data_IF_031510715211
#
_entry.id   IF_031510715211
#
_cell.length_a   1.000
_cell.length_b   1.000
_cell.length_c   1.000
_cell.angle_alpha   90.00
_cell.angle_beta   90.00
_cell.angle_gamma   90.00
#
_symmetry.space_group_name_H-M   'P 1'
#
loop_
_entity.id
_entity.type
_entity.pdbx_description
1 polymer ?
#
# COMPACT_ATOMS: atom_id res chain seq x y z
N UNK A 1 -18.21 54.64 -72.82
CA UNK A 1 -19.00 54.25 -71.63
C UNK A 1 -18.48 52.46 -71.52
N UNK A 2 -17.64 52.46 -70.67
CA UNK A 2 -17.47 51.27 -69.87
C UNK A 2 -18.37 50.38 -68.65
N UNK A 3 -18.75 49.67 -68.79
CA UNK A 3 -19.67 49.65 -67.45
C UNK A 3 -18.82 48.21 -66.92
N UNK A 4 -18.45 48.64 -65.64
CA UNK A 4 -17.32 48.28 -64.71
C UNK A 4 -18.38 47.25 -63.99
N UNK A 5 -19.01 45.74 -64.60
CA UNK A 5 -19.75 45.11 -63.52
C UNK A 5 -18.59 44.64 -61.99
N UNK A 6 -19.81 45.38 -61.25
CA UNK A 6 -19.08 44.57 -59.58
C UNK A 6 -19.48 43.43 -59.27
N UNK A 7 -18.58 42.17 -59.14
CA UNK A 7 -18.61 40.86 -58.86
C UNK A 7 -19.44 40.81 -57.09
N UNK A 8 -20.45 40.32 -57.05
CA UNK A 8 -20.86 40.23 -55.52
C UNK A 8 -19.97 39.61 -54.93
N UNK A 9 -19.45 39.99 -53.69
CA UNK A 9 -18.43 39.43 -52.95
C UNK A 9 -19.23 38.35 -51.86
N UNK A 10 -19.04 37.34 -52.17
CA UNK A 10 -19.66 35.78 -51.99
C UNK A 10 -19.18 35.80 -50.21
N UNK A 11 -20.23 36.03 -49.40
CA UNK A 11 -19.86 35.36 -47.93
C UNK A 11 -18.65 34.16 -47.72
N UNK A 12 -17.60 34.41 -48.02
CA UNK A 12 -17.14 32.99 -47.58
C UNK A 12 -17.40 32.92 -46.43
N UNK A 13 -18.33 31.41 -46.38
CA UNK A 13 -18.16 30.89 -44.56
C UNK A 13 -16.74 30.20 -44.28
N UNK A 14 -16.76 31.26 -43.28
CA UNK A 14 -15.58 31.37 -42.66
C UNK A 14 -15.66 30.54 -40.98
N UNK A 15 -16.70 30.26 -40.99
CA UNK A 15 -17.61 29.26 -39.49
C UNK A 15 -16.13 28.66 -39.19
N UNK A 16 -15.45 27.05 -39.61
CA UNK A 16 -14.77 26.74 -39.83
C UNK A 16 -13.16 27.26 -38.91
N UNK A 17 -12.43 28.37 -39.95
CA UNK A 17 -11.25 29.05 -39.37
C UNK A 17 -11.86 30.13 -38.35
N UNK A 18 -12.84 30.51 -38.07
CA UNK A 18 -13.43 31.49 -36.76
C UNK A 18 -13.49 30.25 -35.71
N UNK A 19 -13.44 29.72 -36.06
CA UNK A 19 -13.71 27.79 -34.61
C UNK A 19 -12.47 27.53 -34.06
N UNK A 20 -11.82 27.05 -35.23
CA UNK A 20 -10.18 26.95 -35.39
C UNK A 20 -9.17 28.51 -34.60
N UNK A 21 -9.43 29.60 -35.19
CA UNK A 21 -8.98 30.47 -34.07
C UNK A 21 -9.72 30.69 -32.29
N UNK A 22 -10.39 30.17 -32.26
CA UNK A 22 -11.64 30.65 -30.94
C UNK A 22 -10.64 29.60 -30.50
N UNK A 23 -10.67 28.38 -31.06
CA UNK A 23 -9.71 27.09 -30.17
C UNK A 23 -8.30 27.50 -29.82
N UNK A 24 -7.64 27.91 -30.79
CA UNK A 24 -5.99 28.77 -30.39
C UNK A 24 -5.66 29.81 -29.83
N UNK A 25 -6.82 30.45 -29.46
CA UNK A 25 -7.07 31.68 -28.56
C UNK A 25 -7.48 31.22 -27.19
N UNK A 26 -8.15 30.48 -27.17
CA UNK A 26 -8.81 29.58 -25.94
C UNK A 26 -7.31 28.97 -25.01
N UNK A 27 -6.73 28.47 -26.24
CA UNK A 27 -5.39 27.40 -25.79
C UNK A 27 -4.46 28.69 -25.43
N UNK A 28 -3.97 29.73 -26.39
CA UNK A 28 -2.77 30.52 -25.96
C UNK A 28 -3.79 31.20 -24.68
N UNK A 29 -4.92 31.68 -24.70
CA UNK A 29 -5.40 32.20 -23.54
C UNK A 29 -5.26 31.47 -22.03
N UNK A 30 -5.22 30.54 -21.83
CA UNK A 30 -5.19 29.37 -21.14
C UNK A 30 -3.88 28.57 -20.95
N UNK A 31 -2.71 29.21 -21.41
CA UNK A 31 -1.18 28.98 -20.97
C UNK A 31 -0.70 27.72 -21.69
N UNK A 32 -1.70 26.95 -22.22
CA UNK A 32 -1.19 24.98 -22.38
C UNK A 32 -0.11 24.99 -23.53
N UNK A 33 1.16 24.99 -23.19
CA UNK A 33 2.17 24.46 -23.83
C UNK A 33 2.42 23.17 -24.85
N UNK A 34 2.12 23.15 -26.31
CA UNK A 34 2.19 22.42 -27.08
C UNK A 34 3.28 21.16 -26.66
N UNK A 35 4.25 21.14 -25.56
CA UNK A 35 5.08 20.36 -25.16
C UNK A 35 4.41 18.50 -24.51
N UNK A 36 3.18 18.95 -24.27
CA UNK A 36 2.29 17.78 -24.04
C UNK A 36 1.81 16.98 -24.90
N UNK A 37 2.02 17.35 -26.34
CA UNK A 37 1.11 16.82 -27.60
C UNK A 37 1.41 15.28 -27.73
N UNK A 38 2.95 14.88 -27.20
CA UNK A 38 3.73 13.72 -27.04
C UNK A 38 2.97 12.90 -26.00
N UNK A 39 3.13 12.96 -24.65
CA UNK A 39 3.01 12.19 -23.60
C UNK A 39 2.07 11.40 -23.89
N UNK A 40 2.46 9.42 -23.71
CA UNK A 40 1.55 8.52 -23.32
C UNK A 40 1.25 8.85 -21.73
N UNK A 41 0.32 8.10 -20.97
CA UNK A 41 -0.03 7.89 -19.76
C UNK A 41 0.96 7.37 -19.24
N UNK A 42 1.86 6.12 -19.70
CA UNK A 42 2.48 5.52 -18.86
C UNK A 42 3.82 6.62 -18.68
N UNK A 43 4.19 7.38 -19.25
CA UNK A 43 5.26 8.52 -19.39
C UNK A 43 5.10 9.86 -18.68
N UNK A 44 3.97 10.15 -17.98
CA UNK A 44 3.89 11.32 -17.81
C UNK A 44 3.55 10.49 -16.45
N UNK A 45 3.56 9.16 -15.77
CA UNK A 45 3.09 8.78 -14.52
C UNK A 45 4.65 8.37 -14.55
N UNK A 46 5.67 7.66 -15.30
CA UNK A 46 7.42 7.81 -14.95
C UNK A 46 7.46 9.12 -14.61
N UNK A 47 7.46 10.08 -15.18
CA UNK A 47 7.55 11.50 -15.08
C UNK A 47 7.44 12.44 -13.72
N UNK A 48 6.07 11.82 -13.26
CA UNK A 48 5.42 12.27 -12.03
C UNK A 48 6.79 11.50 -10.57
N UNK A 49 6.60 10.27 -10.99
CA UNK A 49 7.45 9.26 -10.03
C UNK A 49 9.12 9.88 -9.94
N UNK A 50 9.68 10.11 -10.82
CA UNK A 50 11.21 10.81 -10.97
C UNK A 50 10.63 12.06 -9.92
N UNK A 51 10.01 12.63 -10.06
CA UNK A 51 9.74 14.14 -8.81
C UNK A 51 10.07 13.60 -7.67
N UNK A 52 9.66 12.35 -7.36
CA UNK A 52 9.71 11.69 -5.80
C UNK A 52 10.60 11.62 -5.41
N UNK A 53 11.50 12.24 -4.71
CA UNK A 53 12.95 11.86 -3.54
C UNK A 53 12.73 11.05 -2.37
N UNK A 54 13.31 10.17 -1.89
CA UNK A 54 13.21 9.91 -0.37
C UNK A 54 12.08 9.23 -0.26
N UNK A 55 11.31 8.39 -0.90
CA UNK A 55 10.70 7.25 -1.03
C UNK A 55 11.10 6.07 -0.66
N UNK A 56 10.14 5.16 0.09
CA UNK A 56 10.78 3.78 1.06
C UNK A 56 10.32 3.20 0.03
N UNK A 57 11.28 1.75 0.35
CA UNK A 57 11.51 0.95 -0.39
C UNK A 57 10.18 0.37 -0.78
N UNK A 58 9.41 0.37 0.57
CA UNK A 58 7.90 -0.57 0.29
C UNK A 58 7.18 0.75 -1.11
N UNK A 59 6.70 2.09 -0.80
CA UNK A 59 6.02 3.33 -1.65
C UNK A 59 6.83 2.91 -3.35
N UNK A 60 8.09 2.63 -3.21
CA UNK A 60 8.69 2.69 -4.96
C UNK A 60 8.37 1.05 -5.13
N UNK A 61 8.47 0.39 -4.60
CA UNK A 61 7.64 -1.44 -5.03
C UNK A 61 6.40 -1.31 -5.70
N UNK A 62 5.60 -0.30 -4.67
CA UNK A 62 3.87 0.37 -5.31
C UNK A 62 3.90 0.53 -6.40
N UNK A 63 4.77 1.75 -6.83
CA UNK A 63 5.20 2.79 -8.12
C UNK A 63 5.68 1.38 -8.89
N UNK A 64 6.18 0.91 -8.95
CA UNK A 64 6.77 -0.15 -9.70
C UNK A 64 5.86 -1.00 -10.21
N UNK A 65 4.89 -1.40 -9.67
CA UNK A 65 3.56 -2.03 -9.95
C UNK A 65 2.54 -1.25 -10.41
N UNK A 66 2.56 0.11 -10.53
CA UNK A 66 1.59 0.65 -11.11
C UNK A 66 2.33 0.80 -12.62
N UNK A 67 3.53 1.30 -12.80
CA UNK A 67 4.33 1.25 -14.10
C UNK A 67 3.94 -0.29 -14.66
N UNK A 68 4.35 -1.14 -14.14
CA UNK A 68 3.81 -2.47 -14.79
C UNK A 68 2.77 -2.77 -15.38
N UNK A 69 1.60 -2.58 -14.58
CA UNK A 69 0.20 -2.44 -15.00
C UNK A 69 0.17 -1.38 -16.52
N UNK A 70 0.21 -0.21 -16.62
CA UNK A 70 0.63 0.70 -17.48
C UNK A 70 1.07 0.54 -18.50
N UNK A 71 2.41 -0.17 -18.51
CA UNK A 71 3.34 -0.45 -19.44
C UNK A 71 2.59 -2.20 -20.19
N UNK A 72 1.70 -2.84 -19.98
CA UNK A 72 0.82 -3.95 -20.50
C UNK A 72 -0.04 -3.38 -20.73
N UNK A 73 -0.98 -2.24 -20.35
CA UNK A 73 -2.33 -1.78 -20.26
C UNK A 73 -2.75 -1.02 -21.73
N UNK A 74 -3.47 -1.34 -22.57
CA UNK A 74 -3.20 0.02 -23.47
C UNK A 74 -3.60 1.57 -23.12
N UNK A 75 -4.31 1.36 -22.06
CA UNK A 75 -4.32 3.17 -21.56
C UNK A 75 -3.06 3.53 -21.00
N UNK A 76 -1.88 2.52 -20.87
CA UNK A 76 -1.07 3.30 -20.82
C UNK A 76 -0.06 4.05 -22.01
N UNK A 77 -0.27 3.54 -23.31
CA UNK A 77 -0.03 3.86 -24.55
C UNK A 77 -1.08 4.90 -24.77
N UNK A 78 -1.63 5.15 -24.31
CA UNK A 78 -2.92 6.76 -25.23
C UNK A 78 -2.16 8.07 -24.24
N UNK A 79 -2.03 9.23 -25.47
CA UNK A 79 -1.89 10.42 -25.08
C UNK A 79 -2.71 11.10 -23.94
N UNK A 80 -1.78 11.66 -23.00
CA UNK A 80 -2.48 12.46 -21.89
C UNK A 80 -3.58 13.22 -22.82
N UNK A 81 -3.16 13.69 -23.81
CA UNK A 81 -4.38 14.92 -24.34
C UNK A 81 -5.84 14.11 -24.64
N UNK A 82 -5.78 12.78 -24.91
CA UNK A 82 -7.17 12.75 -25.50
C UNK A 82 -7.08 11.81 -24.57
N UNK A 83 -7.15 12.02 -23.34
CA UNK A 83 -7.81 11.30 -21.93
C UNK A 83 -8.98 12.37 -22.39
N UNK A 84 -10.27 11.79 -21.94
CA UNK A 84 -11.39 12.10 -21.26
C UNK A 84 -11.38 12.01 -19.50
N UNK A 85 -12.12 12.82 -18.86
CA UNK A 85 -13.33 11.73 -17.97
C UNK A 85 -14.04 10.79 -17.76
N UNK A 86 -14.67 10.46 -19.42
CA UNK A 86 -15.31 9.00 -19.13
C UNK A 86 -14.08 8.00 -19.73
N UNK A 87 -12.98 8.02 -20.12
CA UNK A 87 -12.32 7.11 -20.46
C UNK A 87 -11.41 6.63 -19.14
N UNK A 88 -11.43 7.47 -18.06
CA UNK A 88 -10.17 7.73 -17.30
C UNK A 88 -11.71 6.71 -16.23
N UNK A 89 -12.60 7.02 -16.01
CA UNK A 89 -13.41 6.31 -15.56
C UNK A 89 -13.67 4.42 -16.05
N UNK A 90 -14.00 4.76 -17.37
CA UNK A 90 -13.86 3.52 -17.93
C UNK A 90 -13.08 2.52 -17.78
N UNK A 91 -12.15 2.96 -17.72
CA UNK A 91 -10.74 2.14 -17.48
C UNK A 91 -10.32 1.94 -16.03
N UNK A 92 -11.35 2.65 -14.75
CA UNK A 92 -11.23 1.92 -13.53
C UNK A 92 -12.24 1.15 -13.78
N UNK A 93 -13.30 1.27 -14.36
CA UNK A 93 -14.44 0.31 -14.15
C UNK A 93 -13.96 -1.69 -14.42
N UNK A 94 -13.55 -1.20 -15.80
CA UNK A 94 -12.43 -2.19 -16.48
C UNK A 94 -11.73 -3.28 -15.77
N UNK A 95 -11.28 -2.40 -14.69
CA UNK A 95 -9.86 -3.10 -14.01
C UNK A 95 -10.56 -3.50 -12.79
N UNK A 96 -11.39 -2.99 -12.43
CA UNK A 96 -12.62 -4.12 -11.34
C UNK A 96 -13.56 -5.15 -11.84
N UNK A 97 -13.82 -4.70 -12.95
CA UNK A 97 -15.36 -6.01 -13.52
C UNK A 97 -14.14 -7.08 -14.61
N UNK A 98 -13.26 -6.50 -15.34
CA UNK A 98 -12.55 -7.53 -16.64
C UNK A 98 -11.33 -8.22 -15.57
N UNK A 99 -10.41 -7.15 -15.22
CA UNK A 99 -8.80 -7.41 -14.47
C UNK A 99 -9.27 -7.75 -12.70
N UNK A 100 -10.66 -8.08 -12.69
CA UNK A 100 -10.78 -8.74 -11.00
C UNK A 100 -10.00 -7.91 -10.51
N UNK A 101 -9.38 -6.67 -10.10
CA UNK A 101 -8.83 -6.21 -9.59
C UNK A 101 -9.76 -5.47 -8.21
N UNK A 102 -9.31 -5.52 -7.31
CA UNK A 102 -10.12 -4.91 -5.42
C UNK A 102 -10.44 -3.43 -5.71
N UNK A 103 -11.48 -2.89 -5.33
CA UNK A 103 -11.62 -1.56 -4.71
C UNK A 103 -9.89 -1.17 -4.20
N UNK A 104 -9.53 -1.54 -3.37
CA UNK A 104 -8.30 -0.91 -2.53
C UNK A 104 -7.26 -1.16 -3.44
N UNK A 105 -6.86 -1.69 -4.38
CA UNK A 105 -5.99 -2.00 -5.86
C UNK A 105 -6.37 -0.99 -5.97
N UNK A 106 -7.43 -0.70 -7.16
CA UNK A 106 -7.55 0.73 -7.68
C UNK A 106 -7.60 1.78 -7.27
N UNK A 107 -8.11 2.13 -5.60
CA UNK A 107 -7.54 3.25 -5.02
C UNK A 107 -5.72 3.44 -4.64
N UNK A 108 -5.38 2.64 -4.84
CA UNK A 108 -3.88 2.44 -4.72
C UNK A 108 -3.34 3.07 -6.47
N UNK A 109 -3.38 1.99 -7.52
CA UNK A 109 -3.46 2.77 -8.52
C UNK A 109 -3.59 3.89 -9.29
N UNK A 110 -5.25 4.64 -8.48
CA UNK A 110 -5.17 6.12 -8.80
C UNK A 110 -4.30 6.67 -7.90
N UNK A 111 -4.22 6.60 -7.05
CA UNK A 111 -3.51 7.30 -6.02
C UNK A 111 -2.06 7.81 -6.35
N UNK A 112 -1.43 7.03 -7.43
CA UNK A 112 -0.38 7.67 -8.29
C UNK A 112 -0.75 7.94 -9.97
N UNK A 113 -1.54 7.42 -10.62
CA UNK A 113 -2.40 8.17 -11.86
C UNK A 113 -2.52 9.66 -11.41
N UNK A 114 -3.81 10.08 -10.72
CA UNK A 114 -4.21 11.13 -10.29
C UNK A 114 -3.63 12.14 -10.11
N UNK A 115 -2.17 11.85 -9.00
CA UNK A 115 -1.82 13.33 -9.50
C UNK A 115 -0.46 13.11 -10.02
N UNK A 116 -0.42 12.16 -11.08
CA UNK A 116 0.30 12.75 -12.47
C UNK A 116 -0.39 13.88 -13.13
N UNK A 117 -1.66 13.16 -13.33
CA UNK A 117 -2.43 13.83 -14.23
C UNK A 117 -2.35 15.36 -13.35
N UNK A 118 -2.65 15.57 -12.42
CA UNK A 118 -2.60 16.97 -11.31
C UNK A 118 -1.26 17.32 -12.02
N UNK A 119 0.06 17.27 -11.95
CA UNK A 119 1.34 17.66 -12.26
C UNK A 119 1.06 18.15 -13.54
N UNK A 120 0.19 17.46 -14.53
CA UNK A 120 0.20 17.59 -15.79
C UNK A 120 -0.34 19.17 -16.24
N UNK A 121 -1.81 18.84 -15.27
CA UNK A 121 -2.06 20.32 -14.61
C UNK A 121 -1.78 21.62 -14.55
N UNK A 122 -0.85 21.05 -13.16
CA UNK A 122 0.09 22.17 -12.71
C UNK A 122 1.26 22.69 -13.81
N UNK A 123 1.57 22.04 -14.45
CA UNK A 123 2.45 22.67 -15.51
C UNK A 123 1.81 23.41 -17.02
N UNK A 124 0.50 23.23 -16.89
CA UNK A 124 -0.13 23.47 -17.92
C UNK A 124 -0.16 22.99 -19.10
N UNK A 125 -0.09 21.93 -19.37
CA UNK A 125 -0.22 20.96 -20.34
C UNK A 125 -1.49 20.17 -20.87
N UNK A 126 -2.32 20.22 -19.63
CA UNK A 126 -3.79 19.77 -19.45
C UNK A 126 -4.73 21.05 -18.75
N UNK A 127 -5.75 21.07 -19.00
CA UNK A 127 -7.01 22.23 -18.62
C UNK A 127 -7.29 21.52 -17.10
N UNK A 128 -7.72 20.23 -17.35
CA UNK A 128 -8.30 19.52 -16.22
C UNK A 128 -7.78 18.01 -15.89
N UNK A 129 -8.03 17.92 -14.69
CA UNK A 129 -7.41 16.58 -14.70
C UNK A 129 -8.60 15.19 -14.74
N UNK A 130 -8.20 13.98 -15.64
CA UNK A 130 -9.49 13.34 -15.99
C UNK A 130 -9.64 12.20 -15.01
N UNK A 131 -9.03 12.34 -13.62
CA UNK A 131 -9.11 11.46 -12.61
C UNK A 131 -9.66 12.35 -11.70
N UNK A 132 -10.07 13.63 -11.47
CA UNK A 132 -11.10 14.68 -11.06
C UNK A 132 -12.28 14.19 -10.22
N UNK A 133 -12.79 12.97 -9.68
CA UNK A 133 -13.84 12.63 -9.03
C UNK A 133 -13.63 11.53 -8.08
N UNK A 134 -14.81 11.30 -7.37
CA UNK A 134 -15.21 10.43 -6.36
C UNK A 134 -15.20 9.01 -6.83
N UNK A 135 -14.17 8.02 -6.39
CA UNK A 135 -13.82 6.96 -6.76
C UNK A 135 -15.11 6.09 -6.15
N UNK A 136 -15.63 6.11 -5.12
CA UNK A 136 -17.08 5.40 -4.53
C UNK A 136 -18.09 5.16 -5.77
N UNK A 137 -18.00 6.42 -6.53
CA UNK A 137 -19.14 6.99 -7.18
C UNK A 137 -18.99 6.21 -8.69
N UNK A 138 -17.83 5.39 -9.15
CA UNK A 138 -17.67 5.09 -10.33
C UNK A 138 -17.15 3.27 -9.93
N UNK A 139 -16.47 3.01 -9.13
CA UNK A 139 -15.75 1.90 -8.87
C UNK A 139 -17.14 0.86 -7.44
N UNK A 140 -17.36 0.00 -7.29
CA UNK A 140 -17.83 -0.83 -6.56
C UNK A 140 -16.84 -0.79 -5.30
N UNK A 141 -17.24 -0.24 -3.73
CA UNK A 141 -16.36 -0.54 -2.76
C UNK A 141 -16.63 -2.33 -2.07
N UNK A 142 -15.60 -3.08 -2.44
CA UNK A 142 -15.94 -4.60 -2.27
C UNK A 142 -14.68 -4.50 -0.82
N UNK A 143 -14.66 -3.80 -0.26
CA UNK A 143 -13.93 -3.76 1.27
C UNK A 143 -14.40 -4.18 2.11
N UNK A 144 -13.95 -5.68 2.76
CA UNK A 144 -14.95 -5.88 3.52
C UNK A 144 -13.95 -4.99 4.99
N UNK A 145 -14.66 -4.80 5.73
CA UNK A 145 -14.27 -3.78 7.03
C UNK A 145 -13.92 -4.89 8.07
N UNK A 146 -12.78 -4.87 8.09
CA UNK A 146 -12.03 -5.96 9.25
C UNK A 146 -12.81 -6.06 10.97
N UNK A 147 -13.88 -6.48 11.19
CA UNK A 147 -14.41 -6.61 12.74
C UNK A 147 -12.89 -6.64 13.94
N UNK A 148 -12.73 -6.13 14.75
CA UNK A 148 -11.49 -6.51 16.07
C UNK A 148 -12.40 -7.98 16.42
N UNK A 149 -11.81 -8.68 16.95
CA UNK A 149 -11.91 -9.95 17.73
C UNK A 149 -12.17 -9.84 19.35
N UNK A 150 -13.09 -9.96 19.65
CA UNK A 150 -13.88 -10.19 21.28
C UNK A 150 -12.43 -10.47 21.98
N UNK A 151 -12.48 -10.08 23.18
CA UNK A 151 -11.64 -10.72 24.59
C UNK A 151 -12.11 -12.46 24.21
N UNK A 152 -13.53 -12.81 24.40
CA UNK A 152 -14.08 -14.17 24.43
C UNK A 152 -12.97 -14.83 23.55
N UNK A 153 -12.81 -14.11 21.48
CA UNK A 153 -12.12 -14.67 20.75
C UNK A 153 -10.51 -15.09 20.85
N UNK A 154 -10.02 -14.50 21.27
CA UNK A 154 -8.66 -14.12 21.63
C UNK A 154 -8.34 -14.75 22.55
N UNK A 155 -9.05 -15.11 23.60
CA UNK A 155 -8.38 -15.90 24.86
C UNK A 155 -8.76 -17.43 24.32
N UNK A 156 -10.23 -17.66 23.57
CA UNK A 156 -10.25 -19.32 22.84
C UNK A 156 -9.18 -19.72 21.46
N UNK A 157 -8.75 -18.41 20.72
CA UNK A 157 -7.59 -18.34 19.84
C UNK A 157 -6.24 -18.62 20.67
N UNK A 158 -5.99 -17.86 21.74
CA UNK A 158 -5.23 -18.63 22.19
C UNK A 158 -4.78 -19.62 23.24
N UNK A 159 -5.62 -19.86 23.83
CA UNK A 159 -5.79 -21.18 24.27
C UNK A 159 -6.01 -22.52 23.45
N UNK A 160 -6.27 -22.09 22.14
CA UNK A 160 -5.98 -23.53 20.73
C UNK A 160 -4.74 -23.69 20.95
N UNK A 161 -4.22 -22.13 20.57
CA UNK A 161 -2.65 -22.36 20.24
C UNK A 161 -1.32 -22.82 21.40
N UNK A 162 -1.73 -22.48 22.34
CA UNK A 162 -0.53 -22.76 23.67
C UNK A 162 -0.86 -24.30 24.09
N UNK A 163 -2.07 -24.85 23.51
CA UNK A 163 -2.23 -26.42 23.45
C UNK A 163 -2.03 -27.41 22.14
N UNK A 164 -1.89 -26.64 21.03
CA UNK A 164 -1.89 -27.35 19.82
C UNK A 164 0.23 -27.69 19.74
N UNK A 165 -0.01 -28.78 19.02
CA UNK A 165 1.22 -29.56 19.32
C UNK A 165 1.82 -29.00 18.18
N UNK A 166 2.01 -28.05 16.88
CA UNK A 166 2.24 -27.74 16.01
C UNK A 166 2.68 -25.92 16.18
N UNK A 167 1.62 -25.51 17.05
CA UNK A 167 1.47 -23.82 17.00
C UNK A 167 1.66 -23.24 18.25
N UNK A 168 2.15 -24.28 19.30
CA UNK A 168 2.85 -23.74 20.67
C UNK A 168 3.89 -23.42 20.73
N UNK A 169 4.85 -23.77 19.49
CA UNK A 169 5.85 -23.13 19.47
C UNK A 169 6.04 -21.21 19.22
N UNK A 170 5.10 -20.80 18.47
CA UNK A 170 4.83 -20.22 18.56
C UNK A 170 4.05 -18.73 19.80
N UNK A 171 3.21 -19.37 20.10
CA UNK A 171 2.50 -19.07 21.25
C UNK A 171 2.69 -17.44 21.56
N UNK A 172 4.26 -17.56 22.33
CA UNK A 172 4.98 -16.35 23.36
C UNK A 172 4.78 -14.79 21.86
N UNK A 173 5.08 -15.63 21.01
CA UNK A 173 5.02 -14.05 20.12
C UNK A 173 3.82 -13.72 19.72
N UNK A 174 2.60 -14.52 19.17
CA UNK A 174 1.38 -14.02 19.53
C UNK A 174 0.54 -13.62 20.25
N UNK A 175 1.19 -14.02 21.25
CA UNK A 175 0.57 -13.59 22.50
C UNK A 175 1.11 -11.90 23.40
N UNK A 176 2.55 -11.84 23.09
CA UNK A 176 3.20 -10.47 22.86
C UNK A 176 2.63 -9.92 21.83
N UNK A 177 2.44 -10.31 20.65
CA UNK A 177 1.75 -9.07 19.48
C UNK A 177 0.05 -8.69 20.04
N UNK A 178 -0.50 -9.42 20.49
CA UNK A 178 -1.82 -9.26 21.21
C UNK A 178 -1.67 -8.18 22.66
N UNK A 179 -0.66 -8.26 23.33
CA UNK A 179 -1.21 -8.17 24.73
C UNK A 179 -0.21 -6.34 24.51
N UNK A 180 1.06 -6.12 23.44
CA UNK A 180 1.51 -5.25 23.50
C UNK A 180 1.08 -4.09 22.26
N UNK A 181 0.04 -4.72 21.25
CA UNK A 181 -0.47 -3.97 20.12
C UNK A 181 0.89 -3.32 19.45
N UNK A 182 2.30 -3.88 18.97
CA UNK A 182 2.96 -3.46 18.15
C UNK A 182 2.80 -3.88 16.96
N UNK A 183 3.49 -3.19 15.81
CA UNK A 183 3.27 -4.08 14.64
C UNK A 183 3.98 -4.75 14.52
N UNK A 184 3.91 -6.05 13.34
CA UNK A 184 4.21 -7.42 13.22
C UNK A 184 5.38 -7.25 12.54
N UNK A 185 5.75 -6.04 11.91
CA UNK A 185 7.05 -5.73 11.29
C UNK A 185 7.96 -5.33 12.23
N UNK A 186 7.12 -4.46 13.57
CA UNK A 186 8.22 -3.85 14.43
C UNK A 186 8.74 -5.60 15.26
N UNK A 187 7.80 -6.14 15.76
CA UNK A 187 7.92 -7.47 16.56
C UNK A 187 9.08 -8.64 15.89
N UNK A 188 8.79 -8.49 14.63
CA UNK A 188 9.76 -9.31 13.79
C UNK A 188 11.33 -8.10 13.25
N UNK A 189 11.33 -7.36 13.38
CA UNK A 189 12.72 -6.70 14.09
C UNK A 189 13.24 -6.20 15.44
N UNK A 190 12.35 -6.94 16.31
CA UNK A 190 12.95 -6.96 17.50
C UNK A 190 14.78 -7.99 17.32
N UNK A 191 15.50 -7.21 18.16
CA UNK A 191 16.83 -8.19 18.37
C UNK A 191 16.47 -8.08 20.12
N UNK A 192 17.52 -8.34 20.72
CA UNK A 192 17.92 -9.16 22.52
C UNK A 192 18.52 -7.60 22.87
N UNK A 193 18.91 -6.98 21.97
CA UNK A 193 19.45 -5.16 22.51
C UNK A 193 17.89 -4.28 22.52
N UNK A 194 16.95 -4.52 22.00
CA UNK A 194 15.86 -3.83 22.08
C UNK A 194 15.20 -4.00 23.57
N UNK A 195 16.01 -5.50 24.14
CA UNK A 195 14.65 -6.06 24.89
C UNK A 195 15.58 -5.80 26.45
N UNK A 196 15.09 -4.61 27.43
CA UNK A 196 15.49 -4.44 28.73
C UNK A 196 14.77 -5.13 29.45
N UNK A 197 15.68 -6.36 30.00
CA UNK A 197 14.89 -7.31 31.27
C UNK A 197 15.26 -6.72 32.58
N UNK A 198 15.64 -6.07 33.10
CA UNK A 198 15.79 -5.83 34.05
C UNK A 198 14.58 -4.77 34.38
N UNK A 199 14.45 -3.47 33.74
CA UNK A 199 13.34 -2.18 33.87
C UNK A 199 12.34 -2.74 33.01
N UNK A 200 11.86 -4.02 32.12
CA UNK A 200 11.17 -4.48 31.90
C UNK A 200 10.38 -3.69 30.78
N UNK A 201 11.72 -2.93 29.67
CA UNK A 201 11.01 -2.40 28.44
C UNK A 201 11.41 -2.94 27.51
N UNK A 202 10.64 -2.64 26.03
CA UNK A 202 10.42 -3.01 25.20
C UNK A 202 10.77 -1.67 24.45
N UNK A 203 12.30 -1.35 23.50
CA UNK A 203 12.53 -0.13 22.76
C UNK A 203 12.24 -0.62 20.92
N UNK A 204 11.12 0.27 20.45
CA UNK A 204 10.68 -0.07 19.20
C UNK A 204 11.04 1.54 18.25
N UNK A 205 11.89 1.07 17.56
CA UNK A 205 13.06 2.52 16.80
C UNK A 205 12.69 1.94 15.28
N UNK A 206 13.21 0.56 14.97
CA UNK A 206 13.12 -0.11 13.58
C UNK A 206 11.93 -0.79 13.55
N UNK A 207 11.99 -1.50 12.22
CA UNK A 207 11.17 -2.71 11.77
C UNK A 207 12.15 -3.65 10.83
N UNK A 208 12.02 -4.74 11.05
CA UNK A 208 12.07 -5.72 9.52
C UNK A 208 10.92 -5.69 8.58
N UNK A 209 11.34 -5.44 6.93
CA UNK A 209 10.53 -5.46 6.32
C UNK A 209 11.24 -6.05 4.81
N UNK A 210 10.36 -7.11 4.20
CA UNK A 210 11.33 -7.74 3.12
C UNK A 210 10.09 -7.34 1.46
N UNK A 211 10.55 -6.79 0.85
CA UNK A 211 10.02 -6.61 -0.93
C UNK A 211 10.81 -7.31 -1.79
N UNK A 212 9.74 -8.39 -2.00
CA UNK A 212 10.79 -9.45 -2.66
C UNK A 212 11.92 -10.46 -2.53
N UNK A 213 12.78 -10.10 -2.48
CA UNK A 213 13.82 -10.83 -2.03
C UNK A 213 14.67 -10.17 -0.79
N UNK A 214 14.54 -8.95 -1.05
CA UNK A 214 15.30 -8.20 -0.21
C UNK A 214 15.08 -8.09 1.47
N UNK A 215 15.58 -8.53 2.14
CA UNK A 215 15.11 -8.48 3.67
C UNK A 215 15.74 -7.02 3.86
N UNK A 216 15.36 -6.08 4.81
CA UNK A 216 15.77 -4.68 5.39
C UNK A 216 15.59 -4.47 6.50
N UNK A 217 15.91 -3.19 7.03
CA UNK A 217 15.60 -2.67 7.91
C UNK A 217 15.15 -1.17 7.82
N UNK A 218 14.40 -0.94 8.54
CA UNK A 218 13.21 0.62 7.93
C UNK A 218 12.77 0.58 9.72
N UNK A 219 13.04 2.52 9.32
CA UNK A 219 12.92 3.14 10.12
C UNK A 219 11.11 3.05 10.81
N UNK A 220 10.90 3.43 11.74
CA UNK A 220 9.50 3.34 12.13
C UNK A 220 9.07 4.59 11.16
N UNK A 221 7.73 4.51 11.19
CA UNK A 221 6.94 5.15 10.14
C UNK A 221 6.82 6.81 10.12
N UNK A 222 6.49 6.82 11.18
CA UNK A 222 6.57 8.10 12.00
C UNK A 222 7.43 8.72 13.02
N UNK A 223 7.68 10.01 13.72
CA UNK A 223 8.40 10.48 14.56
C UNK A 223 7.81 9.10 16.15
N UNK A 224 6.35 9.68 15.99
CA UNK A 224 5.57 8.90 17.37
C UNK A 224 5.53 7.05 17.11
N UNK A 225 6.04 6.67 15.97
CA UNK A 225 6.61 5.15 15.60
C UNK A 225 7.32 4.70 16.83
N UNK A 226 8.57 5.90 16.85
CA UNK A 226 9.71 5.38 18.10
C UNK A 226 8.86 5.72 19.39
N UNK A 227 9.16 4.49 20.46
CA UNK A 227 8.48 4.15 21.46
C UNK A 227 9.36 3.41 22.23
N UNK A 228 9.12 3.37 23.98
CA UNK A 228 9.17 2.44 24.67
C UNK A 228 8.02 1.71 25.29
N UNK A 229 7.80 0.51 25.24
CA UNK A 229 6.47 -0.16 25.40
C UNK A 229 7.24 -1.44 26.65
N UNK A 230 6.25 -0.48 28.35
CA UNK A 230 6.44 -1.68 29.01
C UNK A 230 5.93 -3.28 28.99
N UNK A 231 6.96 -3.81 29.56
CA UNK A 231 6.41 -5.46 29.71
C UNK A 231 5.45 -5.46 30.90
N UNK A 232 3.97 -6.14 31.05
CA UNK A 232 3.21 -6.51 31.63
C UNK A 232 3.87 -8.11 32.09
N UNK A 233 3.84 -8.82 32.89
CA UNK A 233 4.45 -10.16 33.82
C UNK A 233 3.84 -11.22 32.58
N UNK A 234 2.95 -11.31 32.11
CA UNK A 234 2.71 -11.89 31.30
C UNK A 234 3.61 -11.88 29.89
N UNK A 235 3.89 -10.92 29.30
CA UNK A 235 4.78 -10.33 28.35
C UNK A 235 6.02 -10.77 28.70
N UNK A 236 6.43 -9.95 29.98
CA UNK A 236 8.02 -10.26 30.38
C UNK A 236 8.48 -11.80 30.02
N UNK A 237 7.19 -12.92 30.83
CA UNK A 237 7.73 -14.29 30.68
C UNK A 237 7.83 -15.05 29.34
N UNK A 238 6.81 -14.54 28.56
CA UNK A 238 7.01 -14.62 26.48
C UNK A 238 8.44 -14.38 25.99
N UNK A 239 8.96 -13.27 26.54
CA UNK A 239 10.31 -12.90 26.54
C UNK A 239 11.54 -13.72 26.97
N UNK A 240 10.85 -14.13 28.31
CA UNK A 240 12.01 -14.75 28.37
C UNK A 240 11.75 -16.45 28.41
N UNK A 241 10.88 -16.62 27.68
CA UNK A 241 10.76 -17.75 26.99
C UNK A 241 11.33 -17.92 25.77
N UNK A 242 11.16 -16.97 25.00
CA UNK A 242 11.80 -16.90 23.83
C UNK A 242 13.12 -16.72 23.66
N UNK A 243 13.92 -16.08 24.78
CA UNK A 243 15.31 -16.03 24.93
C UNK A 243 16.19 -17.35 25.35
N UNK A 244 15.17 -17.93 26.06
CA UNK A 244 15.74 -19.01 26.67
C UNK A 244 15.50 -20.13 25.32
N UNK A 245 14.64 -20.10 24.98
CA UNK A 245 14.40 -21.39 23.66
C UNK A 245 15.03 -20.91 22.35
N UNK A 246 15.81 -19.44 22.39
CA UNK A 246 16.37 -18.84 21.05
C UNK A 246 17.53 -19.85 20.35
N UNK A 247 17.24 -20.10 19.11
CA UNK A 247 18.36 -21.00 18.54
C UNK A 247 18.86 -20.58 17.53
N UNK A 248 19.68 -19.44 17.52
CA UNK A 248 20.73 -18.48 16.15
C UNK A 248 21.69 -19.57 15.61
N UNK A 249 21.71 -19.44 14.24
CA UNK A 249 22.49 -20.37 13.32
C UNK A 249 24.21 -19.63 13.85
N UNK A 250 25.45 -20.30 13.57
CA UNK A 250 26.51 -20.41 14.37
C UNK A 250 26.81 -18.98 14.28
N UNK A 251 26.34 -18.75 12.55
CA UNK A 251 27.22 -17.05 12.05
C UNK A 251 25.07 -16.36 12.15
N UNK A 252 25.33 -15.51 13.26
CA UNK A 252 24.14 -15.11 13.29
C UNK A 252 24.00 -13.70 12.06
N UNK A 253 23.00 -13.71 11.04
CA UNK A 253 22.76 -12.72 10.12
C UNK A 253 22.79 -11.30 10.37
N UNK A 254 23.31 -10.53 9.78
CA UNK A 254 23.50 -9.21 10.08
C UNK A 254 22.05 -8.31 8.79
N UNK A 255 21.69 -7.56 9.10
CA UNK A 255 20.62 -6.64 8.48
C UNK A 255 20.98 -5.18 8.60
N UNK A 256 21.42 -4.44 7.96
CA UNK A 256 21.76 -2.87 7.64
C UNK A 256 22.01 -2.70 9.21
N UNK A 257 23.00 -3.75 9.42
CA UNK A 257 23.83 -3.19 11.39
C UNK A 257 23.47 -4.07 12.37
N UNK A 258 21.77 -4.58 12.05
CA UNK A 258 21.05 -5.30 12.99
C UNK A 258 21.42 -7.01 13.34
N UNK A 259 21.75 -7.13 14.06
CA UNK A 259 22.09 -8.68 14.58
C UNK A 259 21.30 -9.09 16.13
N UNK A 260 20.98 -10.48 16.72
CA UNK A 260 20.89 -10.80 18.00
C UNK A 260 18.84 -11.20 17.31
N UNK A 261 18.23 -11.02 16.32
CA UNK A 261 16.61 -11.15 15.88
C UNK A 261 16.34 -12.18 17.20
N UNK A 262 15.22 -11.84 17.75
CA UNK A 262 14.25 -12.85 18.34
C UNK A 262 14.05 -14.48 17.89
N UNK A 263 13.75 -14.14 16.58
CA UNK A 263 12.94 -15.59 15.86
C UNK A 263 13.74 -15.72 14.93
N UNK A 264 13.87 -16.86 14.18
CA UNK A 264 14.75 -17.74 12.96
C UNK A 264 14.18 -18.63 12.34
N UNK A 265 13.98 -18.64 11.29
CA UNK A 265 13.46 -19.81 10.37
C UNK A 265 14.08 -20.87 10.40
N UNK A 266 13.80 -21.85 9.29
CA UNK A 266 14.88 -23.47 9.47
C UNK A 266 15.70 -23.32 8.64
N UNK A 267 16.20 -22.20 7.87
CA UNK A 267 17.30 -21.89 6.92
C UNK A 267 17.79 -20.60 7.81
N UNK A 268 18.21 -20.03 9.28
CA UNK A 268 18.24 -19.64 10.30
C UNK A 268 18.60 -18.10 9.95
N UNK A 269 17.37 -18.04 8.78
CA UNK A 269 16.97 -16.55 8.59
C UNK A 269 16.22 -15.90 9.57
N UNK A 270 16.32 -14.61 10.07
CA UNK A 270 14.95 -13.78 10.70
C UNK A 270 13.82 -14.13 10.44
N UNK A 271 12.83 -14.36 10.68
CA UNK A 271 11.51 -14.33 10.64
C UNK A 271 10.76 -13.41 9.96
N UNK A 272 10.18 -12.98 9.20
CA UNK A 272 9.83 -12.00 8.75
C UNK A 272 7.99 -11.81 9.09
N UNK A 273 7.70 -11.20 8.58
CA UNK A 273 6.15 -10.75 8.76
C UNK A 273 5.29 -11.92 8.59
N UNK A 274 5.64 -11.91 7.15
CA UNK A 274 4.65 -13.01 6.05
C UNK A 274 4.90 -14.65 7.25
N UNK A 275 5.55 -15.01 7.71
CA UNK A 275 6.26 -16.37 8.54
C UNK A 275 4.94 -15.84 9.50
N UNK A 276 4.63 -15.23 10.29
CA UNK A 276 3.84 -14.70 11.27
C UNK A 276 2.73 -14.69 10.52
N UNK A 277 1.82 -13.70 9.98
CA UNK A 277 0.64 -14.15 9.02
C UNK A 277 0.29 -15.21 8.80
N UNK A 278 0.95 -15.89 8.36
CA UNK A 278 0.60 -17.43 7.95
C UNK A 278 0.61 -18.21 9.21
N UNK A 279 0.91 -18.21 10.06
CA UNK A 279 0.71 -19.25 11.08
C UNK A 279 -0.67 -18.41 11.90
N UNK A 280 -0.77 -17.49 12.10
CA UNK A 280 -2.31 -16.74 12.50
C UNK A 280 -3.16 -17.17 11.58
N UNK A 281 -3.04 -17.70 10.24
CA UNK A 281 -4.14 -17.96 9.36
C UNK A 281 -4.15 -19.41 9.67
N UNK A 282 -3.30 -20.10 9.11
CA UNK A 282 -3.12 -21.61 9.16
C UNK A 282 -3.75 -21.95 10.56
N UNK A 283 -3.69 -21.02 11.75
CA UNK A 283 -3.76 -21.94 13.24
C UNK A 283 -5.29 -21.67 13.48
N UNK A 284 -6.21 -20.27 12.66
CA UNK A 284 -7.76 -20.11 12.69
C UNK A 284 -7.85 -20.89 11.99
N UNK A 285 -7.35 -21.53 10.76
CA UNK A 285 -7.60 -22.69 9.56
C UNK A 285 -7.80 -24.17 10.49
N UNK A 286 -6.92 -24.24 11.22
CA UNK A 286 -7.15 -25.70 11.77
C UNK A 286 -7.86 -25.57 12.83
N UNK A 287 -8.59 -24.09 13.88
CA UNK A 287 -9.35 -24.45 14.84
C UNK A 287 -10.47 -24.38 14.27
N UNK A 288 -10.82 -23.56 13.23
CA UNK A 288 -11.90 -24.30 12.07
C UNK A 288 -12.76 -25.42 11.78
N UNK A 289 -11.25 -25.96 11.31
CA UNK A 289 -11.72 -27.37 11.00
C UNK A 289 -11.76 -28.32 11.87
N UNK A 290 -11.88 -28.18 13.56
CA UNK A 290 -12.15 -28.99 14.43
C UNK A 290 -12.69 -28.61 15.12
N UNK A 291 -13.29 -27.43 15.23
CA UNK A 291 -14.14 -27.02 16.27
C UNK A 291 -15.82 -26.27 15.86
N UNK A 292 -17.01 -26.20 15.65
CA UNK A 292 -17.99 -26.08 15.21
C UNK A 292 -18.22 -24.52 15.53
N UNK A 293 -17.90 -23.95 16.43
CA UNK A 293 -17.56 -22.39 16.74
C UNK A 293 -16.77 -21.87 16.41
N UNK A 294 -16.73 -21.35 14.71
CA UNK A 294 -15.56 -20.70 13.81
C UNK A 294 -14.97 -19.56 13.96
N UNK A 295 -13.71 -18.86 14.59
CA UNK A 295 -13.16 -17.97 14.98
C UNK A 295 -12.86 -17.53 13.82
N UNK A 296 -13.36 -15.69 13.40
CA UNK A 296 -12.77 -15.09 12.42
C UNK A 296 -11.37 -15.12 11.67
N UNK A 297 -11.46 -14.33 10.75
CA UNK A 297 -10.04 -14.26 10.36
C UNK A 297 -9.30 -13.26 11.53
N UNK A 298 -8.40 -13.99 12.41
CA UNK A 298 -7.24 -12.99 12.86
C UNK A 298 -6.27 -12.70 12.24
N UNK A 299 -5.76 -11.84 12.75
CA UNK A 299 -4.38 -10.90 11.88
C UNK A 299 -3.60 -10.82 13.24
N UNK A 300 -1.98 -10.53 12.69
CA UNK A 300 -1.41 -9.73 14.13
C UNK A 300 -1.84 -8.11 14.19
N UNK A 301 -2.60 -7.70 13.91
CA UNK A 301 -3.15 -6.10 13.52
C UNK A 301 -4.40 -6.37 13.95
N UNK A 302 -4.86 -7.50 14.86
CA UNK A 302 -6.45 -7.61 15.31
C UNK A 302 -6.15 -7.20 16.34
N UNK A 303 -6.98 -5.49 16.68
CA UNK A 303 -7.14 -5.29 17.95
C UNK A 303 -8.31 -5.77 18.10
N UNK A 304 -8.13 -5.57 19.88
CA UNK A 304 -9.11 -6.31 20.61
C UNK A 304 -9.91 -4.40 20.84
N UNK A 305 -11.42 -4.09 20.21
CA UNK A 305 -11.92 -2.99 20.82
C UNK A 305 -12.39 -3.41 22.48
N UNK A 306 -11.74 -2.82 22.94
CA UNK A 306 -11.70 -2.88 24.86
C UNK A 306 -13.09 -1.81 24.44
N UNK A 307 -15.03 -1.88 24.34
CA UNK A 307 -15.57 -1.51 24.49
C UNK A 307 -15.91 -1.52 25.91
N UNK A 308 -15.44 -0.47 26.77
CA UNK A 308 -16.01 -0.04 27.99
C UNK A 308 -17.65 0.60 28.03
N UNK A 309 -18.48 -0.42 28.34
CA UNK A 309 -19.45 -0.78 28.92
C UNK A 309 -19.58 0.31 30.08
#
# INVERSE_FOLDING_TARGET
LVATDSIPAGKRDNAPLREQEKAINRDLNDMITPDGAGLTVLDLVKKYIATKTGVKHTTRAGYGTVINLLDKDPFGARRIDKIRLSDAKEWLIRLQQVDKKSYSAIHSIRGVVRPAFQMAVDDDILRKNPFEFQLATVVVNDAVTREAITRKQERTFLDFIKNDTHYSKYYDGMYILFKTGMRISEFTGLTVKDLDMENRTINIDHQLQKTGTLVYIDTTKTYVGTRVIPMQDDVYECFQHILKNRRPPKVEPMIDGYSGFLCFDKDGKPMVAMHWEKYFQHAVDKYNSIYRVQLPKITPHGRVIIRTS
#
